data_IF_755206420274
#
_entry.id   IF_755206420274
#
_cell.length_a   1.000
_cell.length_b   1.000
_cell.length_c   1.000
_cell.angle_alpha   90.00
_cell.angle_beta   90.00
_cell.angle_gamma   90.00
#
_symmetry.space_group_name_H-M   'P 1'
#
loop_
_entity.id
_entity.type
_entity.pdbx_description
1 polymer ?
#
# COMPACT_ATOMS: atom_id res chain seq x y z
N UNK A 1 -12.36 -29.55 15.29
CA UNK A 1 -12.10 -29.51 13.97
C UNK A 1 -11.53 -28.08 13.88
N UNK A 2 -10.22 -27.90 12.85
CA UNK A 2 -9.65 -27.01 12.75
C UNK A 2 -9.76 -25.87 11.49
N UNK A 3 -9.99 -24.74 12.03
CA UNK A 3 -10.89 -23.62 11.16
C UNK A 3 -9.97 -23.00 10.30
N UNK A 4 -9.84 -23.36 9.29
CA UNK A 4 -8.86 -22.52 7.98
C UNK A 4 -8.64 -21.01 8.36
N UNK A 5 -7.26 -20.58 9.00
CA UNK A 5 -7.21 -19.18 9.31
C UNK A 5 -6.83 -18.11 8.81
N UNK A 6 -5.56 -19.11 7.68
CA UNK A 6 -4.97 -18.67 6.86
C UNK A 6 -5.34 -19.15 5.04
N UNK A 7 -5.57 -18.73 4.46
CA UNK A 7 -5.84 -19.07 3.01
C UNK A 7 -4.63 -18.36 1.86
N UNK A 8 -4.38 -18.59 1.35
CA UNK A 8 -3.43 -18.61 0.27
C UNK A 8 -3.97 -18.84 -1.19
N UNK A 9 -4.28 -17.97 -2.30
CA UNK A 9 -4.54 -17.79 -3.39
C UNK A 9 -4.08 -16.95 -4.85
N UNK A 10 -2.66 -16.79 -4.12
CA UNK A 10 -1.95 -16.24 -4.92
C UNK A 10 -1.51 -16.62 -6.55
N UNK A 11 -1.52 -15.78 -7.21
CA UNK A 11 -1.34 -16.30 -8.92
C UNK A 11 -2.28 -17.23 -9.20
N UNK A 12 -3.39 -17.54 -9.04
CA UNK A 12 -4.65 -18.05 -9.11
C UNK A 12 -5.49 -17.27 -9.76
N UNK A 13 -5.00 -17.53 -11.54
CA UNK A 13 -5.66 -16.53 -12.91
C UNK A 13 -7.70 -17.14 -12.41
N UNK A 14 -8.04 -18.25 -12.52
CA UNK A 14 -8.70 -18.69 -12.10
C UNK A 14 -9.83 -17.97 -10.52
N UNK A 15 -9.28 -17.62 -9.80
CA UNK A 15 -10.07 -16.65 -8.89
C UNK A 15 -10.56 -15.32 -9.36
N UNK A 16 -12.02 -16.01 -10.06
CA UNK A 16 -12.53 -14.25 -9.56
C UNK A 16 -13.54 -14.20 -8.50
N UNK A 17 -14.55 -12.90 -8.52
CA UNK A 17 -15.23 -12.04 -7.71
C UNK A 17 -16.14 -13.40 -6.97
N UNK A 18 -16.41 -13.99 -7.63
CA UNK A 18 -17.70 -15.03 -7.57
C UNK A 18 -16.79 -15.86 -6.24
N UNK A 19 -15.20 -16.27 -7.05
CA UNK A 19 -14.71 -16.76 -5.82
C UNK A 19 -14.42 -16.83 -4.43
N UNK A 20 -13.99 -15.34 -4.62
CA UNK A 20 -13.87 -14.21 -3.03
C UNK A 20 -15.23 -14.11 -2.26
N UNK A 21 -15.98 -13.80 -3.17
CA UNK A 21 -17.44 -13.76 -1.78
C UNK A 21 -17.77 -15.06 -1.99
N UNK A 22 -17.20 -16.35 -2.40
CA UNK A 22 -17.96 -17.97 -1.58
C UNK A 22 -17.05 -17.81 -0.31
N UNK A 23 -15.67 -17.44 -0.29
CA UNK A 23 -14.97 -17.64 0.79
C UNK A 23 -15.66 -16.73 2.03
N UNK A 24 -16.86 -15.96 1.85
CA UNK A 24 -17.61 -15.67 3.05
C UNK A 24 -18.12 -17.06 3.88
N UNK A 25 -18.27 -17.68 3.26
CA UNK A 25 -18.78 -19.65 4.15
C UNK A 25 -17.59 -19.58 5.27
N UNK A 26 -16.08 -19.14 5.48
CA UNK A 26 -14.95 -19.51 5.90
C UNK A 26 -14.97 -18.50 6.91
N UNK A 27 -15.65 -18.51 8.10
CA UNK A 27 -15.73 -17.27 8.64
C UNK A 27 -14.23 -16.45 9.80
N UNK A 28 -13.97 -17.55 9.52
CA UNK A 28 -12.03 -17.65 10.77
C UNK A 28 -11.21 -17.56 9.73
N UNK A 29 -11.14 -16.65 8.43
CA UNK A 29 -10.12 -16.41 7.72
C UNK A 29 -9.28 -15.00 8.49
N UNK A 30 -8.29 -15.20 9.10
CA UNK A 30 -7.50 -14.37 9.62
C UNK A 30 -6.33 -13.64 8.71
N UNK A 31 -5.78 -14.44 7.16
CA UNK A 31 -4.70 -13.90 6.48
C UNK A 31 -5.26 -15.25 5.16
N UNK A 32 -5.30 -13.58 4.17
CA UNK A 32 -6.10 -13.79 2.84
C UNK A 32 -5.07 -13.27 1.83
N UNK A 33 -4.85 -14.25 1.08
CA UNK A 33 -3.21 -13.81 -0.09
C UNK A 33 -4.15 -14.02 -1.47
N UNK A 34 -4.52 -13.09 -1.95
CA UNK A 34 -5.06 -12.68 -3.71
C UNK A 34 -4.08 -11.88 -4.72
N UNK A 35 -2.70 -12.03 -3.98
CA UNK A 35 -1.86 -11.50 -5.31
C UNK A 35 -1.93 -12.25 -6.18
N UNK A 36 -1.48 -11.25 -7.27
CA UNK A 36 -1.69 -11.35 -8.79
C UNK A 36 -3.28 -11.98 -9.37
N UNK A 37 -4.40 -11.92 -8.59
CA UNK A 37 -5.42 -12.66 -8.99
C UNK A 37 -6.00 -11.12 -9.78
N UNK A 38 -5.49 -11.20 -11.02
CA UNK A 38 -5.90 -10.26 -12.11
C UNK A 38 -7.61 -10.13 -12.31
N UNK A 39 -8.07 -11.26 -12.05
CA UNK A 39 -9.69 -11.33 -12.57
C UNK A 39 -10.79 -10.36 -11.37
N UNK A 40 -10.09 -10.33 -9.80
CA UNK A 40 -10.52 -9.62 -8.64
C UNK A 40 -11.05 -8.54 -8.90
N UNK A 41 -11.82 -7.65 -9.05
CA UNK A 41 -12.32 -6.40 -9.02
C UNK A 41 -12.44 -6.00 -7.31
N UNK A 42 -13.45 -4.44 -7.66
CA UNK A 42 -13.45 -4.10 -6.62
C UNK A 42 -15.26 -4.91 -5.90
N UNK A 43 -16.05 -6.29 -6.89
CA UNK A 43 -16.65 -7.04 -6.66
C UNK A 43 -16.29 -7.75 -5.54
N UNK A 44 -15.26 -8.51 -5.95
CA UNK A 44 -14.24 -9.38 -4.93
C UNK A 44 -14.05 -8.94 -3.70
N UNK A 45 -13.65 -7.42 -4.12
CA UNK A 45 -12.94 -6.92 -2.44
C UNK A 45 -13.99 -6.51 -1.69
N UNK A 46 -14.77 -6.02 -2.35
CA UNK A 46 -16.76 -6.25 -1.48
C UNK A 46 -16.95 -7.25 -0.42
N UNK A 47 -16.41 -8.73 -1.46
CA UNK A 47 -16.81 -10.17 -0.52
C UNK A 47 -15.46 -10.51 0.43
N UNK A 48 -14.79 -9.42 0.03
CA UNK A 48 -13.82 -9.75 1.48
C UNK A 48 -14.08 -9.60 2.52
N UNK A 49 -14.97 -8.36 2.78
CA UNK A 49 -15.76 -7.79 4.19
C UNK A 49 -16.33 -8.37 5.01
N UNK A 50 -17.25 -10.22 4.53
CA UNK A 50 -17.67 -11.20 5.15
C UNK A 50 -16.59 -11.36 6.12
N UNK A 51 -15.08 -11.26 5.98
CA UNK A 51 -13.94 -11.62 7.00
C UNK A 51 -14.02 -10.36 8.08
N UNK A 52 -14.37 -10.08 9.28
CA UNK A 52 -14.48 -9.04 10.03
C UNK A 52 -12.93 -9.00 10.78
N UNK A 53 -12.58 -10.62 11.03
CA UNK A 53 -11.55 -10.15 11.66
C UNK A 53 -10.33 -10.29 10.60
N UNK A 54 -10.07 -10.03 10.04
CA UNK A 54 -8.78 -10.21 9.00
C UNK A 54 -7.66 -9.24 9.66
N UNK A 55 -6.61 -9.98 9.48
CA UNK A 55 -5.60 -9.11 9.82
C UNK A 55 -4.37 -8.95 8.86
N UNK A 56 -4.49 -9.74 8.05
CA UNK A 56 -3.75 -9.76 6.69
C UNK A 56 -4.26 -9.89 5.47
N UNK A 57 -4.59 -8.84 4.19
CA UNK A 57 -4.77 -9.00 2.78
C UNK A 57 -3.73 -8.66 2.12
N UNK A 58 -3.60 -9.49 1.30
CA UNK A 58 -2.96 -8.63 -0.15
C UNK A 58 -4.14 -8.69 -1.20
N UNK A 59 -4.14 -7.52 -1.99
CA UNK A 59 -4.84 -7.60 -3.24
C UNK A 59 -3.37 -7.26 -4.23
N UNK A 60 -2.26 -7.16 -3.80
CA UNK A 60 -1.64 -6.91 -4.95
C UNK A 60 -1.40 -7.64 -6.53
N UNK A 61 -1.65 -6.63 -7.10
CA UNK A 61 -1.86 -7.00 -8.88
C UNK A 61 -3.29 -7.09 -9.28
N UNK A 62 -3.87 -6.86 -8.25
CA UNK A 62 -5.22 -6.94 -8.50
C UNK A 62 -5.89 -5.99 -9.42
N UNK A 63 -5.00 -5.29 -10.49
CA UNK A 63 -5.43 -4.78 -11.70
C UNK A 63 -6.86 -3.57 -11.92
N UNK A 64 -7.69 -4.19 -11.78
CA UNK A 64 -9.16 -3.99 -11.87
C UNK A 64 -9.56 -3.27 -10.68
N UNK A 65 -8.92 -3.60 -9.61
CA UNK A 65 -9.32 -2.95 -8.23
C UNK A 65 -8.89 -1.28 -8.29
N UNK A 66 -10.03 -0.47 -7.70
CA UNK A 66 -10.38 1.11 -7.86
C UNK A 66 -9.80 1.37 -6.55
N UNK A 67 -10.73 3.07 -6.20
CA UNK A 67 -10.93 3.32 -5.18
C UNK A 67 -11.97 2.72 -4.40
N UNK A 68 -13.17 2.39 -5.30
CA UNK A 68 -14.70 1.64 -4.78
C UNK A 68 -13.86 0.57 -3.98
N UNK A 69 -13.33 -0.56 -4.39
CA UNK A 69 -12.47 -1.48 -3.89
C UNK A 69 -12.20 -1.36 -2.33
N UNK A 70 -11.18 -0.53 -2.26
CA UNK A 70 -10.52 0.28 -1.35
C UNK A 70 -11.40 0.84 -0.30
N UNK A 71 -12.51 1.26 -0.84
CA UNK A 71 -13.68 1.81 0.12
C UNK A 71 -13.85 0.48 1.13
N UNK A 72 -14.42 -0.32 0.54
CA UNK A 72 -15.10 -1.47 0.92
C UNK A 72 -13.94 -2.05 1.83
N UNK A 73 -12.43 -2.07 1.30
CA UNK A 73 -11.27 -3.08 2.14
C UNK A 73 -11.54 -1.80 3.69
N UNK A 74 -11.63 -0.95 3.68
CA UNK A 74 -11.90 0.00 4.70
C UNK A 74 -12.73 -0.44 6.11
N UNK A 75 -13.72 -1.22 5.88
CA UNK A 75 -14.30 -1.61 6.52
C UNK A 75 -13.64 -2.81 7.50
N UNK A 76 -12.58 -3.55 7.00
CA UNK A 76 -12.16 -4.32 7.40
C UNK A 76 -10.61 -3.93 8.70
N UNK A 77 -11.23 -2.82 9.42
CA UNK A 77 -10.56 -2.61 11.03
C UNK A 77 -9.63 -3.17 11.92
N UNK A 78 -9.37 -4.96 11.50
CA UNK A 78 -9.12 -5.48 12.29
C UNK A 78 -7.64 -5.50 11.35
N UNK A 79 -7.30 -4.89 10.37
CA UNK A 79 -6.19 -4.93 9.30
C UNK A 79 -4.95 -4.49 9.98
N UNK A 80 -3.79 -5.37 10.28
CA UNK A 80 -2.49 -4.89 10.63
C UNK A 80 -1.58 -5.01 9.51
N UNK A 81 -1.79 -5.58 8.42
CA UNK A 81 -1.52 -5.63 6.79
C UNK A 81 -1.74 -5.73 5.82
N UNK A 82 -1.97 -4.88 5.18
CA UNK A 82 -2.13 -4.70 3.67
C UNK A 82 -0.94 -4.36 2.48
N UNK A 83 -1.40 -5.21 1.24
CA UNK A 83 -1.07 -5.06 0.33
C UNK A 83 -1.76 -4.84 -1.06
N UNK A 84 -1.66 -3.72 -1.39
CA UNK A 84 -2.20 -3.24 -3.12
C UNK A 84 -1.42 -2.84 -3.99
N UNK A 85 -0.43 -3.38 -3.81
CA UNK A 85 0.89 -3.15 -4.79
C UNK A 85 0.68 -3.62 -5.99
N UNK A 86 1.18 -3.00 -7.25
CA UNK A 86 0.21 -2.70 -8.49
C UNK A 86 -0.80 -3.03 -9.24
N UNK A 87 -2.07 -1.92 -8.09
CA UNK A 87 -3.44 -1.96 -7.92
C UNK A 87 -3.22 -0.38 -8.69
N UNK A 88 -2.90 -0.53 -10.05
CA UNK A 88 -2.58 1.00 -10.38
C UNK A 88 -3.58 2.15 -10.73
N UNK A 89 -4.87 1.68 -10.79
CA UNK A 89 -5.93 2.24 -10.45
C UNK A 89 -6.67 3.25 -9.63
N UNK A 90 -5.36 2.75 -7.87
CA UNK A 90 -5.71 3.50 -6.59
C UNK A 90 -4.97 4.84 -6.55
N UNK A 91 -5.86 5.47 -6.43
CA UNK A 91 -5.60 7.04 -6.19
C UNK A 91 -5.36 7.34 -4.90
N UNK A 92 -5.44 8.67 -4.23
CA UNK A 92 -5.59 9.37 -3.54
C UNK A 92 -6.92 9.44 -2.50
N UNK A 93 -8.00 9.21 -3.57
CA UNK A 93 -8.92 9.25 -3.08
C UNK A 93 -8.94 7.43 -2.83
N UNK A 94 -8.93 6.65 -3.35
CA UNK A 94 -9.29 4.91 -2.40
C UNK A 94 -8.25 5.35 -0.94
N UNK A 95 -7.01 5.80 -1.36
CA UNK A 95 -6.14 5.75 -0.22
C UNK A 95 -6.64 6.75 0.79
N UNK A 96 -7.29 7.31 0.47
CA UNK A 96 -8.26 8.64 1.51
C UNK A 96 -9.23 7.90 2.69
N UNK A 97 -9.98 6.89 1.85
CA UNK A 97 -10.75 5.96 2.52
C UNK A 97 -10.49 4.92 3.39
N UNK A 98 -9.33 4.30 3.64
CA UNK A 98 -8.30 3.61 4.26
C UNK A 98 -7.80 4.27 5.69
N UNK A 99 -8.43 5.28 5.72
CA UNK A 99 -8.26 5.86 7.22
C UNK A 99 -8.97 5.06 8.71
N UNK A 100 -9.80 4.63 8.43
CA UNK A 100 -10.35 3.92 9.61
C UNK A 100 -9.32 2.55 10.15
N UNK A 101 -8.75 2.18 9.22
CA UNK A 101 -7.64 0.88 9.45
C UNK A 101 -6.43 1.41 10.81
N UNK A 102 -6.85 1.91 11.70
CA UNK A 102 -5.94 2.54 13.05
C UNK A 102 -5.02 1.66 12.95
N UNK A 103 -4.88 0.38 13.31
CA UNK A 103 -4.48 -0.89 13.76
C UNK A 103 -2.82 -1.02 12.61
N UNK A 104 -3.47 -0.51 11.46
CA UNK A 104 -2.72 -0.75 9.74
C UNK A 104 -0.92 -0.90 10.43
N UNK A 105 -0.44 -1.80 10.77
CA UNK A 105 1.28 -1.94 10.67
C UNK A 105 2.33 -2.02 9.75
N UNK A 106 1.97 -2.40 8.33
CA UNK A 106 2.22 -2.63 7.37
C UNK A 106 1.58 -2.73 6.09
N UNK A 107 2.28 -1.52 5.07
CA UNK A 107 1.21 -1.33 4.06
C UNK A 107 2.19 -1.51 3.11
N UNK A 108 2.56 -1.92 1.88
CA UNK A 108 2.81 -2.04 0.57
C UNK A 108 1.73 -1.09 -0.60
N UNK A 109 2.38 -0.15 -1.01
CA UNK A 109 1.62 0.65 -2.24
C UNK A 109 2.42 0.69 -3.20
N UNK A 110 3.49 -0.71 -3.38
CA UNK A 110 4.26 -0.32 -4.23
C UNK A 110 4.00 -0.58 -6.06
N UNK A 111 4.33 0.81 -6.79
CA UNK A 111 3.63 0.72 -8.29
C UNK A 111 2.13 1.42 -7.80
N UNK A 112 2.23 1.75 -7.59
CA UNK A 112 0.68 3.01 -6.83
C UNK A 112 0.72 4.25 -7.86
N UNK A 113 0.60 4.09 -9.09
CA UNK A 113 1.45 5.11 -9.69
C UNK A 113 0.16 6.03 -9.67
N UNK A 114 -1.04 6.63 -9.39
CA UNK A 114 -2.43 7.34 -8.54
C UNK A 114 -2.23 7.94 -7.59
N UNK A 115 -0.93 7.52 -6.53
CA UNK A 115 -1.38 7.84 -5.30
C UNK A 115 0.24 9.26 -4.97
N UNK A 116 -0.03 10.43 -4.85
CA UNK A 116 0.73 11.43 -4.69
C UNK A 116 0.90 11.90 -3.78
N UNK A 117 1.89 12.88 -3.49
CA UNK A 117 1.54 13.83 -1.84
C UNK A 117 0.42 14.08 -1.14
N UNK A 118 -0.46 14.19 -1.95
CA UNK A 118 -2.25 14.55 -1.67
C UNK A 118 -2.78 13.41 -0.81
N UNK A 119 -2.33 12.12 -1.08
CA UNK A 119 -2.55 10.83 -0.58
C UNK A 119 -1.59 10.51 0.63
N UNK A 120 -0.97 10.95 0.47
CA UNK A 120 0.25 10.97 1.50
C UNK A 120 0.09 11.58 2.69
N UNK A 121 -0.56 12.66 2.64
CA UNK A 121 -1.50 13.21 4.01
C UNK A 121 -2.42 12.25 5.02
N UNK A 122 -2.65 11.25 4.12
CA UNK A 122 -3.56 10.35 4.97
C UNK A 122 -2.98 9.53 5.90
N UNK A 123 -1.25 9.26 5.54
CA UNK A 123 -0.67 8.43 6.61
C UNK A 123 -0.66 8.73 8.16
N UNK A 124 -0.98 10.03 8.28
CA UNK A 124 -1.59 10.48 9.97
C UNK A 124 -2.59 9.78 10.68
N UNK A 125 -3.29 8.72 9.75
CA UNK A 125 -4.37 7.89 10.40
C UNK A 125 -3.72 7.00 11.05
N UNK A 126 -2.58 6.51 10.56
CA UNK A 126 -1.96 4.95 11.15
C UNK A 126 -0.50 5.40 11.97
N UNK A 127 -1.43 5.37 13.15
CA UNK A 127 -0.40 5.83 14.17
C UNK A 127 0.40 4.42 14.67
N UNK A 128 -0.06 3.35 14.19
CA UNK A 128 0.36 2.09 14.33
C UNK A 128 1.40 1.34 13.38
N UNK A 129 1.91 2.46 12.14
CA UNK A 129 2.46 1.94 11.49
C UNK A 129 3.84 1.85 11.47
N UNK A 130 4.43 0.79 11.03
CA UNK A 130 5.56 0.06 11.18
C UNK A 130 6.51 -0.09 10.05
N UNK A 131 5.99 -0.38 9.19
CA UNK A 131 6.48 -0.68 7.58
C UNK A 131 5.65 -0.32 6.71
N UNK A 132 6.37 0.58 5.71
CA UNK A 132 5.72 1.19 4.85
C UNK A 132 6.53 0.44 3.61
N UNK A 133 6.08 0.34 2.56
CA UNK A 133 6.80 0.32 1.22
C UNK A 133 5.96 1.60 0.15
N UNK A 134 6.62 2.36 -0.50
CA UNK A 134 6.51 3.52 -1.90
C UNK A 134 7.20 3.00 -3.13
N UNK A 135 7.77 2.26 -3.24
CA UNK A 135 8.76 1.61 -4.67
C UNK A 135 7.57 2.07 -5.84
N UNK A 136 8.25 2.72 -6.68
CA UNK A 136 7.61 3.30 -8.01
C UNK A 136 6.86 4.00 -7.37
N UNK A 137 6.21 4.58 -6.65
CA UNK A 137 5.15 5.35 -6.48
C UNK A 137 5.81 6.91 -7.52
N UNK A 138 5.73 7.42 -8.39
CA UNK A 138 6.52 8.29 -9.07
C UNK A 138 6.12 9.30 -8.72
N UNK A 139 4.89 9.80 -8.18
CA UNK A 139 3.69 10.92 -7.65
C UNK A 139 4.21 11.42 -6.66
N UNK A 140 4.75 10.57 -5.71
CA UNK A 140 5.38 11.70 -4.21
C UNK A 140 6.63 12.22 -4.48
N UNK A 141 6.63 13.04 -3.84
CA UNK A 141 7.59 13.92 -3.48
C UNK A 141 8.26 14.17 -2.37
N UNK A 142 9.69 15.08 -1.99
CA UNK A 142 9.78 15.12 -0.36
C UNK A 142 8.67 15.72 -0.10
N UNK A 143 8.06 16.79 -0.57
CA UNK A 143 6.94 17.16 0.30
C UNK A 143 6.11 16.34 0.67
N UNK A 144 5.76 15.28 0.20
CA UNK A 144 4.55 14.44 0.72
C UNK A 144 5.31 13.15 1.31
N UNK A 145 6.93 13.43 1.32
CA UNK A 145 7.49 12.27 2.33
C UNK A 145 7.30 13.34 4.07
N UNK A 146 7.32 14.78 3.86
CA UNK A 146 6.68 15.26 5.17
C UNK A 146 5.86 14.75 5.91
N UNK A 147 4.75 14.07 5.21
CA UNK A 147 3.70 13.80 5.69
C UNK A 147 3.92 12.29 6.84
N UNK A 148 5.53 11.74 7.19
CA UNK A 148 5.74 10.61 7.76
C UNK A 148 6.67 11.50 8.78
N UNK A 149 6.84 12.54 9.02
CA UNK A 149 6.97 13.16 10.17
C UNK A 149 6.65 12.56 11.75
N UNK A 150 5.25 12.91 11.58
CA UNK A 150 4.48 12.40 12.88
C UNK A 150 4.19 10.44 13.18
N UNK A 151 4.89 10.07 12.27
CA UNK A 151 4.65 8.15 12.20
C UNK A 151 6.04 8.03 13.14
N UNK A 152 5.83 7.99 14.65
CA UNK A 152 6.97 7.43 15.43
C UNK A 152 7.00 6.28 15.28
N UNK A 153 6.23 5.18 15.09
CA UNK A 153 6.50 3.93 14.76
C UNK A 153 7.10 3.37 13.77
N UNK A 154 7.40 4.08 12.98
CA UNK A 154 7.75 3.57 11.48
C UNK A 154 8.96 3.45 11.55
N UNK A 155 9.54 2.12 11.23
CA UNK A 155 10.95 1.08 11.14
C UNK A 155 11.27 0.75 10.07
N UNK A 156 10.34 0.85 9.18
CA UNK A 156 10.54 0.44 7.60
C UNK A 156 10.84 1.79 6.52
N UNK A 157 10.91 1.77 5.44
CA UNK A 157 10.70 2.29 4.40
C UNK A 157 11.32 2.07 3.33
N UNK A 158 10.77 1.97 2.28
CA UNK A 158 11.19 1.27 1.26
C UNK A 158 10.79 2.86 0.03
N UNK A 159 11.45 3.66 -1.08
CA UNK A 159 11.54 4.33 -1.79
C UNK A 159 11.90 3.97 -3.17
N UNK A 160 12.51 2.75 -3.78
CA UNK A 160 13.10 2.68 -4.78
C UNK A 160 12.24 2.71 -5.65
N UNK A 161 13.14 3.42 -6.74
CA UNK A 161 12.36 3.84 -7.96
C UNK A 161 11.49 5.09 -7.56
N UNK A 162 11.65 5.89 -6.54
CA UNK A 162 10.93 6.89 -6.37
C UNK A 162 12.11 8.49 -6.91
N UNK A 163 11.81 8.31 -8.57
CA UNK A 163 13.11 9.26 -9.13
C UNK A 163 12.66 11.09 -8.58
N UNK A 164 11.71 11.05 -8.22
CA UNK A 164 11.48 12.33 -7.60
C UNK A 164 12.06 13.08 -6.65
N UNK A 165 11.86 11.60 -5.41
CA UNK A 165 12.56 12.10 -4.43
C UNK A 165 14.09 11.73 -4.19
N UNK A 166 14.75 10.65 -5.60
CA UNK A 166 15.91 10.54 -5.53
C UNK A 166 16.90 11.67 -5.92
N UNK A 167 16.16 12.72 -6.91
CA UNK A 167 16.66 13.76 -7.94
C UNK A 167 16.84 14.78 -6.88
N UNK A 168 15.80 14.87 -6.01
CA UNK A 168 15.82 16.28 -5.01
C UNK A 168 16.99 16.09 -3.89
N UNK A 169 17.39 15.39 -2.90
CA UNK A 169 18.12 14.38 -2.06
C UNK A 169 19.45 14.79 -2.77
N UNK A 170 19.90 14.51 -4.55
CA UNK A 170 20.91 15.47 -4.97
C UNK A 170 20.61 16.46 -5.85
N UNK A 171 20.21 17.41 -5.77
CA UNK A 171 20.06 18.98 -6.10
C UNK A 171 20.25 19.65 -4.84
N UNK A 172 19.74 18.90 -3.57
CA UNK A 172 20.09 19.56 -2.35
C UNK A 172 21.04 19.57 -1.84
N UNK A 173 22.05 18.24 -2.12
CA UNK A 173 23.73 18.10 -2.49
C UNK A 173 24.15 18.97 -2.99
N UNK A 174 23.77 19.34 -4.21
CA UNK A 174 24.53 19.52 -5.27
C UNK A 174 24.31 21.30 -5.04
N UNK A 175 23.08 21.80 -4.67
CA UNK A 175 22.89 23.30 -4.05
C UNK A 175 23.98 23.99 -3.07
N UNK A 176 24.32 22.66 -1.69
CA UNK A 176 25.42 23.21 -0.87
C UNK A 176 26.90 23.09 -1.19
N UNK A 177 27.11 22.34 -2.35
CA UNK A 177 28.32 22.09 -3.10
C UNK A 177 28.82 23.55 -3.45
N UNK A 178 27.46 23.93 -3.68
CA UNK A 178 27.67 25.48 -4.78
C UNK A 178 28.27 26.34 -3.61
N UNK A 179 27.31 26.03 -2.68
CA UNK A 179 27.55 27.52 -1.51
C UNK A 179 28.67 27.32 -1.05
N UNK A 180 29.44 26.24 -1.13
CA UNK A 180 30.69 25.42 -0.17
C UNK A 180 31.92 25.56 -1.31
N UNK A 181 31.84 25.54 -2.25
CA UNK A 181 32.90 25.65 -3.42
C UNK A 181 33.67 24.22 -3.51
N UNK A 182 32.99 22.96 -3.23
CA UNK A 182 33.71 21.64 -3.84
C UNK A 182 33.47 21.16 -4.41
N UNK A 183 34.04 20.16 -5.51
CA UNK A 183 33.59 19.58 -6.89
C UNK A 183 32.85 18.34 -6.72
N UNK A 184 31.58 18.16 -7.58
CA UNK A 184 30.83 16.91 -7.68
C UNK A 184 31.08 15.91 -8.68
N UNK A 185 32.10 15.56 -8.10
CA UNK A 185 33.23 13.95 -8.60
C UNK A 185 33.54 12.92 -7.65
N UNK A 186 32.64 12.10 -7.10
CA UNK A 186 32.56 10.92 -6.52
C UNK A 186 31.20 9.97 -6.67
N UNK A 187 29.98 10.40 -7.13
CA UNK A 187 28.88 9.76 -7.24
C UNK A 187 28.35 8.91 -8.30
N UNK A 188 29.39 8.33 -9.28
CA UNK A 188 28.82 7.75 -10.08
C UNK A 188 30.64 6.59 -10.64
N UNK A 189 30.28 5.36 -9.35
CA UNK A 189 30.77 3.92 -10.28
C UNK A 189 30.16 2.90 -9.36
#
# INVERSE_FOLDING_TARGET
>A
MHSLTALDLSECDLVMDEGVVALGSLPAIASLNLTGCVQVTDTGAKGVMAHTALMSLSLAGCQELTDAGLQSVAALTSLTSLSIAGCWQASDEGFYALKPLIGLAHLSLEGCEQVSDEGMRTLRAFPSLKSLNLAGCWRITDEGLAALAPLTALTSLSLTMCEQVEENVARHCHQQTEMHGLSYGAIRS
#
